data_IF_989350775135
#
_entry.id   IF_989350775135
#
_cell.length_a   1.000
_cell.length_b   1.000
_cell.length_c   1.000
_cell.angle_alpha   90.00
_cell.angle_beta   90.00
_cell.angle_gamma   90.00
#
_symmetry.space_group_name_H-M   'P 1'
#
loop_
_entity.id
_entity.type
_entity.pdbx_description
1 polymer ?
#
# COMPACT_ATOMS: atom_id res chain seq x y z
N UNK A 1 19.61 16.45 -13.04
CA UNK A 1 18.72 15.53 -14.04
C UNK A 1 17.83 16.02 -14.34
N UNK A 2 16.97 16.97 -13.47
CA UNK A 2 15.72 17.79 -13.57
C UNK A 2 15.55 19.03 -13.93
N UNK A 3 16.48 19.47 -14.14
CA UNK A 3 16.99 20.75 -14.57
C UNK A 3 17.61 20.72 -15.80
N UNK A 4 18.22 19.68 -16.38
CA UNK A 4 18.48 19.34 -17.65
C UNK A 4 17.48 18.55 -18.60
N UNK A 5 16.36 17.98 -17.98
CA UNK A 5 15.39 17.42 -18.73
C UNK A 5 13.95 18.79 -18.72
N UNK A 6 14.19 19.66 -18.06
CA UNK A 6 13.14 21.07 -18.07
C UNK A 6 13.73 21.87 -19.94
N UNK A 7 14.82 21.70 -20.15
CA UNK A 7 15.30 22.37 -21.34
C UNK A 7 14.46 21.88 -22.17
N UNK A 8 13.85 20.30 -22.46
CA UNK A 8 13.81 19.82 -23.23
C UNK A 8 12.01 19.77 -23.15
N UNK A 9 11.25 20.56 -22.27
CA UNK A 9 9.79 20.88 -22.18
C UNK A 9 9.50 19.94 -20.91
N UNK A 10 8.02 19.93 -21.10
CA UNK A 10 7.58 19.58 -19.66
C UNK A 10 7.62 18.57 -18.83
N UNK A 11 8.36 18.63 -18.00
CA UNK A 11 8.64 16.67 -16.70
C UNK A 11 7.80 16.31 -16.42
N UNK A 12 7.33 14.72 -16.49
CA UNK A 12 6.33 13.94 -15.92
C UNK A 12 7.09 13.07 -15.46
N UNK A 13 7.06 13.00 -14.07
CA UNK A 13 7.34 12.23 -13.17
C UNK A 13 5.98 10.90 -12.71
N UNK A 14 6.60 9.57 -13.02
CA UNK A 14 5.38 8.66 -12.99
C UNK A 14 5.94 7.66 -11.75
N UNK A 15 5.18 7.50 -10.43
CA UNK A 15 5.54 6.37 -9.35
C UNK A 15 4.63 5.74 -9.25
N UNK A 16 5.22 4.47 -9.15
CA UNK A 16 4.46 3.27 -8.85
C UNK A 16 3.39 3.27 -7.24
N UNK A 17 4.35 3.89 -6.63
CA UNK A 17 4.06 3.91 -5.10
C UNK A 17 4.27 5.09 -4.95
N UNK A 18 3.13 6.26 -4.15
CA UNK A 18 3.40 7.81 -4.32
C UNK A 18 3.47 7.76 -2.66
N UNK A 19 3.07 6.94 -1.82
CA UNK A 19 3.78 6.85 0.11
C UNK A 19 4.84 5.88 -0.39
N UNK A 20 5.58 6.31 1.17
CA UNK A 20 6.60 5.57 1.81
C UNK A 20 7.29 5.38 0.37
N UNK A 21 8.28 4.83 -0.51
CA UNK A 21 9.57 4.96 -1.02
C UNK A 21 9.38 6.20 -1.78
N UNK A 22 8.61 6.34 -2.03
CA UNK A 22 7.94 7.08 -3.39
C UNK A 22 8.11 8.74 -3.21
N UNK A 23 7.72 9.12 -2.01
CA UNK A 23 7.23 10.15 -1.30
C UNK A 23 8.35 11.26 -1.31
N UNK A 24 9.80 10.62 -1.19
CA UNK A 24 11.02 11.69 -1.57
C UNK A 24 10.88 11.87 -2.78
N UNK A 25 11.10 10.96 -4.03
CA UNK A 25 10.96 11.46 -5.07
C UNK A 25 10.42 12.41 -5.63
N UNK A 26 8.82 12.23 -5.17
CA UNK A 26 7.54 12.70 -5.59
C UNK A 26 8.03 14.51 -4.80
N UNK A 27 8.30 14.37 -3.63
CA UNK A 27 8.62 16.25 -3.11
C UNK A 27 9.79 16.57 -4.09
N UNK A 28 10.96 15.84 -4.39
CA UNK A 28 11.95 16.52 -5.23
C UNK A 28 10.91 17.37 -6.59
N UNK A 29 10.65 16.16 -7.77
CA UNK A 29 10.09 16.38 -8.40
C UNK A 29 8.96 17.44 -8.29
N UNK A 30 7.98 17.71 -7.33
CA UNK A 30 7.47 18.77 -7.06
C UNK A 30 7.78 20.60 -6.63
N UNK A 31 8.92 19.77 -5.88
CA UNK A 31 9.89 21.26 -5.34
C UNK A 31 10.75 21.60 -6.64
N UNK A 32 10.88 20.82 -8.00
CA UNK A 32 11.54 21.42 -9.38
C UNK A 32 10.67 21.81 -10.17
N UNK A 33 9.07 21.82 -9.83
CA UNK A 33 7.88 22.13 -10.52
C UNK A 33 7.50 21.02 -12.12
N UNK A 34 8.20 20.31 -11.58
CA UNK A 34 7.97 18.46 -12.36
C UNK A 34 5.87 18.89 -12.22
N UNK A 35 5.55 18.09 -13.15
CA UNK A 35 4.32 17.65 -12.95
C UNK A 35 4.48 16.01 -12.30
N UNK A 36 3.39 15.48 -11.18
CA UNK A 36 4.22 14.34 -10.82
C UNK A 36 2.14 13.61 -10.97
N UNK A 37 3.08 12.27 -11.78
CA UNK A 37 1.97 11.28 -11.12
C UNK A 37 2.09 10.29 -11.13
N UNK A 38 0.63 9.16 -11.02
CA UNK A 38 0.87 7.57 -10.53
C UNK A 38 -0.31 7.07 -11.33
N UNK A 39 0.39 5.20 -11.52
CA UNK A 39 -0.35 4.64 -12.00
C UNK A 39 -0.97 3.51 -11.08
N UNK A 40 -2.79 3.71 -10.94
CA UNK A 40 -3.08 3.06 -10.05
C UNK A 40 -3.09 1.39 -9.95
N UNK A 41 -3.02 0.57 -8.63
CA UNK A 41 -2.13 -0.43 -8.61
C UNK A 41 -3.43 -1.38 -9.49
N UNK A 42 -5.07 -1.32 -9.93
CA UNK A 42 -5.53 -1.82 -10.54
C UNK A 42 -5.38 -1.70 -12.27
N UNK A 43 -5.11 -0.47 -12.69
CA UNK A 43 -4.95 -0.15 -13.73
C UNK A 43 -3.57 -0.87 -14.75
N UNK A 44 -2.27 -0.65 -13.39
CA UNK A 44 -0.81 -1.40 -13.43
C UNK A 44 -1.05 -2.93 -13.70
N UNK A 45 -2.05 -3.57 -13.48
CA UNK A 45 -2.43 -5.07 -13.25
C UNK A 45 -3.07 -5.00 -14.53
N UNK A 46 -3.91 -4.33 -15.17
CA UNK A 46 -4.83 -5.01 -16.32
C UNK A 46 -3.23 -4.71 -17.53
N UNK A 47 -2.89 -3.14 -17.73
CA UNK A 47 -1.97 -3.34 -18.67
C UNK A 47 -1.12 -4.16 -18.29
N UNK A 48 -0.48 -4.68 -17.01
CA UNK A 48 0.82 -5.93 -17.26
C UNK A 48 0.51 -6.81 -18.04
N UNK A 49 -0.81 -7.58 -17.63
CA UNK A 49 -1.71 -8.61 -18.46
C UNK A 49 -1.71 -8.17 -19.80
N UNK A 50 -1.52 -7.23 -20.18
CA UNK A 50 -1.36 -6.81 -22.13
C UNK A 50 -0.25 -7.16 -22.24
N UNK A 51 0.85 -7.22 -21.56
CA UNK A 51 2.46 -7.68 -21.83
C UNK A 51 3.01 -8.66 -21.65
N UNK A 52 3.84 -9.28 -23.02
CA UNK A 52 3.82 -10.75 -22.96
C UNK A 52 5.36 -10.95 -22.02
N UNK A 53 5.01 -11.90 -21.27
CA UNK A 53 6.09 -12.47 -20.14
C UNK A 53 5.53 -12.69 -19.07
N UNK A 54 5.88 -13.71 -18.07
CA UNK A 54 5.27 -14.21 -16.49
C UNK A 54 6.18 -14.15 -15.60
N UNK A 55 7.24 -13.39 -15.64
CA UNK A 55 8.08 -12.68 -14.72
C UNK A 55 7.89 -10.91 -13.89
N UNK A 56 7.89 -10.93 -13.05
CA UNK A 56 7.47 -9.41 -12.58
C UNK A 56 9.12 -9.20 -12.31
N UNK A 57 9.43 -8.18 -13.21
CA UNK A 57 10.47 -7.52 -12.03
C UNK A 57 10.66 -6.06 -12.31
N UNK A 58 11.08 -5.40 -11.92
CA UNK A 58 10.99 -4.26 -11.20
C UNK A 58 11.55 -3.35 -13.32
N UNK A 59 12.06 -3.94 -13.92
CA UNK A 59 12.54 -3.51 -14.88
C UNK A 59 11.50 -2.86 -16.68
N UNK A 60 11.18 -4.12 -16.00
CA UNK A 60 9.31 -4.38 -17.11
C UNK A 60 8.31 -3.53 -16.29
N UNK A 61 8.17 -3.52 -14.79
CA UNK A 61 7.06 -2.66 -14.32
C UNK A 61 7.17 -1.03 -14.63
N UNK A 62 8.66 -0.50 -14.86
CA UNK A 62 9.30 0.69 -15.36
C UNK A 62 8.86 1.27 -16.81
N UNK A 63 9.60 0.08 -18.02
CA UNK A 63 8.90 0.24 -18.96
C UNK A 63 7.41 0.55 -19.69
N UNK A 64 6.37 -0.32 -18.62
CA UNK A 64 4.88 -0.29 -18.68
C UNK A 64 4.72 0.68 -18.17
N UNK A 65 5.41 1.07 -16.85
CA UNK A 65 4.97 2.55 -16.70
C UNK A 65 4.95 3.57 -17.36
N UNK A 66 6.14 3.87 -18.45
CA UNK A 66 6.55 4.66 -18.93
C UNK A 66 5.73 4.54 -19.99
N UNK A 67 5.71 3.23 -20.63
CA UNK A 67 4.81 3.32 -22.18
C UNK A 67 3.16 3.87 -21.75
N UNK A 68 2.76 3.34 -20.40
CA UNK A 68 1.26 3.86 -20.44
C UNK A 68 1.61 5.49 -19.92
N UNK A 69 2.46 6.41 -20.00
CA UNK A 69 2.33 7.64 -19.46
C UNK A 69 2.29 8.11 -20.85
N UNK A 70 3.06 7.62 -22.08
CA UNK A 70 3.73 8.02 -23.43
C UNK A 70 2.37 8.06 -24.04
N UNK A 71 1.58 6.69 -23.54
CA UNK A 71 0.00 6.44 -24.98
C UNK A 71 -1.27 6.55 -24.20
N UNK A 72 -1.24 6.45 -22.78
CA UNK A 72 -2.80 6.53 -21.78
C UNK A 72 -2.70 7.13 -21.43
N UNK A 73 -2.00 8.51 -20.87
CA UNK A 73 -1.75 9.63 -19.74
C UNK A 73 -3.27 9.64 -19.09
N UNK A 74 -4.21 9.30 -19.79
CA UNK A 74 -5.59 9.77 -18.96
C UNK A 74 -5.57 8.37 -17.57
N UNK A 75 -4.70 7.43 -17.96
CA UNK A 75 -5.15 6.25 -16.85
C UNK A 75 -4.08 6.59 -15.57
N UNK A 76 -3.46 7.72 -16.08
CA UNK A 76 -2.54 8.47 -14.65
C UNK A 76 -3.27 9.15 -13.93
N UNK A 77 -3.17 8.68 -12.17
CA UNK A 77 -3.59 10.05 -11.42
C UNK A 77 -2.44 10.70 -11.23
N UNK A 78 -2.98 12.22 -11.19
CA UNK A 78 -2.13 13.09 -10.87
C UNK A 78 -2.06 13.10 -9.96
N UNK A 79 -0.77 13.30 -9.22
CA UNK A 79 -0.39 14.19 -7.98
C UNK A 79 -0.05 15.38 -7.96
N UNK A 80 -1.53 16.21 -7.94
CA UNK A 80 -0.90 17.95 -7.47
C UNK A 80 -0.40 17.85 -6.26
N UNK A 81 0.57 19.05 -6.25
CA UNK A 81 0.48 19.66 -5.08
C UNK A 81 -0.77 19.96 -3.97
N UNK A 82 -1.43 19.18 -3.67
CA UNK A 82 -2.52 19.34 -3.10
C UNK A 82 -2.29 19.74 -1.53
N UNK A 83 -2.85 21.08 -0.69
CA UNK A 83 -2.62 21.75 0.37
C UNK A 83 -2.49 20.65 1.56
N UNK A 84 -2.13 20.84 2.85
CA UNK A 84 -1.64 20.44 3.63
C UNK A 84 -2.74 19.23 4.27
N UNK A 85 -3.54 19.65 3.79
CA UNK A 85 -5.11 18.69 4.02
C UNK A 85 -4.64 17.04 3.26
N UNK A 86 -3.74 17.05 2.82
CA UNK A 86 -3.77 15.65 1.54
C UNK A 86 -1.87 15.44 2.18
N UNK A 87 -1.19 15.85 2.39
CA UNK A 87 0.00 15.06 3.41
C UNK A 87 -0.79 14.62 4.58
N UNK A 88 -2.28 15.41 5.33
CA UNK A 88 -2.48 15.18 6.32
C UNK A 88 -3.09 13.72 5.74
N UNK A 89 -4.11 13.75 5.07
CA UNK A 89 -4.48 12.55 4.72
C UNK A 89 -3.55 11.23 4.36
N UNK A 90 -2.70 11.57 3.55
CA UNK A 90 -1.11 10.58 3.46
C UNK A 90 -0.94 10.02 5.12
N UNK A 91 -0.17 10.82 5.87
CA UNK A 91 -0.04 10.64 6.89
C UNK A 91 -0.93 9.90 7.58
N UNK A 92 -2.57 10.20 7.87
CA UNK A 92 -3.51 9.43 8.24
C UNK A 92 -3.48 7.78 7.63
N UNK A 93 -3.75 7.73 6.21
CA UNK A 93 -3.46 6.68 5.52
C UNK A 93 -2.26 5.39 5.90
N UNK A 94 -0.84 6.12 5.85
CA UNK A 94 -0.06 5.52 6.39
C UNK A 94 -0.60 5.06 8.03
N UNK A 95 -0.66 5.86 8.93
CA UNK A 95 -1.22 5.51 10.20
C UNK A 95 -2.25 4.38 9.87
N UNK A 96 -3.33 4.13 9.36
CA UNK A 96 -4.25 3.05 9.30
C UNK A 96 -3.67 1.93 8.80
N UNK A 97 -2.54 2.12 7.94
CA UNK A 97 -1.84 0.92 7.08
C UNK A 97 -0.79 0.06 8.81
N UNK A 98 -0.22 0.96 9.28
CA UNK A 98 0.81 0.76 10.37
C UNK A 98 -0.45 -0.41 11.63
N UNK A 99 -1.49 0.40 11.47
CA UNK A 99 -2.03 0.29 12.37
C UNK A 99 -2.69 -1.47 12.24
N UNK A 100 -3.41 -1.53 10.99
CA UNK A 100 -3.59 -2.83 10.12
C UNK A 100 -2.33 -4.11 10.20
N UNK A 101 -1.22 -3.41 10.10
CA UNK A 101 -0.21 -4.41 10.16
C UNK A 101 -0.05 -4.88 12.11
N UNK A 102 -0.24 -4.26 12.94
CA UNK A 102 -0.14 -4.44 14.07
C UNK A 102 -1.02 -5.34 14.75
N UNK A 103 -2.72 -4.82 14.55
CA UNK A 103 -3.55 -5.89 14.10
C UNK A 103 -3.65 -7.38 13.93
N UNK A 104 -3.05 -7.32 12.87
CA UNK A 104 -2.56 -8.27 12.02
C UNK A 104 -1.67 -9.10 13.16
N UNK A 105 -0.58 -8.51 13.18
CA UNK A 105 0.75 -9.32 14.21
C UNK A 105 0.60 -9.62 15.41
N UNK A 106 -0.55 -9.01 16.12
CA UNK A 106 -1.03 -8.96 17.80
C UNK A 106 -2.07 -10.45 17.34
N UNK A 107 -3.22 -10.84 16.59
CA UNK A 107 -4.22 -11.86 15.89
C UNK A 107 -3.84 -12.81 15.92
N UNK A 108 -2.05 -12.81 14.99
CA UNK A 108 -1.19 -14.01 14.87
C UNK A 108 -0.66 -14.31 16.17
N UNK A 109 -0.36 -13.53 16.77
CA UNK A 109 0.04 -14.02 18.16
C UNK A 109 -0.56 -14.57 18.88
N UNK A 110 -2.32 -13.76 19.25
CA UNK A 110 -3.07 -14.49 20.20
C UNK A 110 -3.39 -15.77 19.46
N UNK A 111 -3.15 -16.07 18.08
CA UNK A 111 -3.46 -17.68 17.68
C UNK A 111 -2.71 -18.52 17.96
N UNK A 112 -1.24 -18.29 18.14
CA UNK A 112 0.18 -18.93 18.42
C UNK A 112 0.13 -19.86 20.03
N UNK A 113 -0.23 -18.31 20.38
CA UNK A 113 -0.84 -18.45 22.28
C UNK A 113 -1.78 -19.80 22.30
N UNK A 114 -3.07 -19.54 21.60
CA UNK A 114 -4.04 -20.43 21.42
C UNK A 114 -3.99 -21.82 21.21
N UNK A 115 -3.19 -22.05 20.03
CA UNK A 115 -2.56 -23.45 19.07
C UNK A 115 -1.88 -24.37 20.90
N UNK A 116 -0.90 -23.17 21.18
CA UNK A 116 -0.27 -23.91 22.29
C UNK A 116 -0.91 -24.46 23.84
N UNK A 117 -1.85 -23.78 24.29
CA UNK A 117 -2.26 -23.82 25.76
C UNK A 117 -3.79 -24.77 24.83
N UNK A 118 -4.76 -24.42 24.06
CA UNK A 118 -5.79 -24.55 23.73
C UNK A 118 -6.08 -24.72 22.42
N UNK A 119 -5.92 -25.92 21.52
CA UNK A 119 -5.76 -26.21 19.86
C UNK A 119 -7.36 -25.70 19.97
N UNK A 120 -8.51 -26.94 20.52
CA UNK A 120 -10.34 -26.92 20.32
C UNK A 120 -10.51 -25.37 20.25
N UNK A 121 -10.23 -24.39 20.87
CA UNK A 121 -10.29 -22.98 21.22
C UNK A 121 -9.94 -22.33 19.95
N UNK A 122 -8.57 -22.48 19.39
CA UNK A 122 -8.01 -21.36 18.67
C UNK A 122 -8.78 -21.79 17.11
N UNK A 123 -9.33 -23.69 17.14
CA UNK A 123 -10.52 -23.75 15.79
C UNK A 123 -11.79 -22.78 15.73
N UNK A 124 -12.33 -23.01 17.00
CA UNK A 124 -13.83 -21.80 16.43
C UNK A 124 -13.45 -20.68 16.61
N UNK A 125 -12.35 -19.80 17.67
CA UNK A 125 -12.35 -18.45 17.28
C UNK A 125 -11.22 -17.95 16.63
N UNK A 126 -10.25 -18.56 16.15
CA UNK A 126 -9.25 -18.09 15.35
C UNK A 126 -9.63 -17.44 14.18
N UNK A 127 -10.81 -18.15 13.59
CA UNK A 127 -11.11 -17.44 12.49
C UNK A 127 -11.66 -16.34 12.33
N UNK A 128 -12.52 -15.86 13.48
CA UNK A 128 -13.16 -14.63 13.69
C UNK A 128 -12.64 -13.84 14.83
N UNK A 129 -11.31 -13.82 14.69
CA UNK A 129 -10.67 -12.99 15.91
C UNK A 129 -10.73 -11.24 15.46
N UNK A 130 -11.14 -11.38 13.96
CA UNK A 130 -11.29 -9.68 13.88
C UNK A 130 -12.66 -9.37 14.14
N UNK A 131 -13.39 -9.83 14.67
CA UNK A 131 -14.80 -9.28 15.17
C UNK A 131 -14.86 -9.16 16.87
N UNK A 132 -14.86 -7.53 17.29
CA UNK A 132 -14.72 -7.19 18.47
C UNK A 132 -14.87 -7.65 19.78
N UNK A 133 -16.26 -8.63 19.34
CA UNK A 133 -16.71 -9.62 20.60
C UNK A 133 -16.45 -10.56 20.88
N UNK A 134 -15.04 -11.27 19.62
CA UNK A 134 -14.32 -12.65 19.87
C UNK A 134 -13.15 -11.82 21.19
N UNK A 135 -12.51 -10.57 20.88
CA UNK A 135 -11.40 -10.05 21.28
C UNK A 135 -12.31 -9.86 22.86
N UNK A 136 -13.47 -9.31 23.19
CA UNK A 136 -13.69 -8.87 24.44
C UNK A 136 -14.52 -10.09 24.93
N UNK A 137 -14.64 -11.48 24.71
CA UNK A 137 -14.96 -12.67 25.21
C UNK A 137 -13.50 -13.41 25.64
N UNK A 138 -12.84 -13.17 24.94
CA UNK A 138 -11.47 -13.95 25.59
C UNK A 138 -10.50 -12.81 26.87
N UNK A 139 -10.78 -11.49 26.75
CA UNK A 139 -10.69 -10.40 27.71
C UNK A 139 -11.14 -10.49 29.08
N UNK A 140 -12.88 -10.72 28.72
CA UNK A 140 -13.45 -10.91 29.74
C UNK A 140 -13.46 -12.82 30.88
N UNK A 141 -12.87 -13.54 29.63
CA UNK A 141 -12.60 -15.18 30.46
C UNK A 141 -11.21 -15.45 30.07
N UNK A 142 -10.19 -15.27 30.12
CA UNK A 142 -8.59 -15.45 30.02
C UNK A 142 -8.36 -16.72 30.65
N UNK A 143 -9.56 -17.70 31.41
CA UNK A 143 -8.89 -18.46 32.04
C UNK A 143 -9.99 -19.68 31.74
N UNK A 144 -9.55 -21.07 30.69
CA UNK A 144 -10.06 -21.82 29.92
C UNK A 144 -10.15 -22.98 31.31
N UNK A 145 -11.57 -22.91 31.99
CA UNK A 145 -12.03 -24.26 33.12
C UNK A 145 -11.48 -25.48 32.06
N UNK A 146 -10.78 -26.23 32.59
CA UNK A 146 -10.99 -28.04 32.20
C UNK A 146 -11.93 -28.41 32.70
N UNK A 147 -12.43 -28.90 32.02
CA UNK A 147 -13.33 -30.28 32.36
C UNK A 147 -12.76 -31.37 32.38
#
# INVERSE_FOLDING_TARGET
MLDQLSTHGLILLVVDQPATIGALPVAVAQASGALVGFLPGLAMRRIADLHPGEAKTDARDAAIIAETARTMPHTLRSIQVADEQVAELSMLCGFDDDLAGQITQVSNRIRGLLTQIHPALERVIGPRLDHPAMLDLLQHYPRHRRR
#
